data_IF_028777691066
#
_entry.id   IF_028777691066
#
_cell.length_a   1.000
_cell.length_b   1.000
_cell.length_c   1.000
_cell.angle_alpha   90.00
_cell.angle_beta   90.00
_cell.angle_gamma   90.00
#
_symmetry.space_group_name_H-M   'P 1'
#
loop_
_entity.id
_entity.type
_entity.pdbx_description
1 polymer ?
#
# COMPACT_ATOMS: atom_id res chain seq x y z
N UNK A 1 -14.84 35.73 -1.60
CA UNK A 1 -13.56 34.34 -1.33
C UNK A 1 -13.82 33.05 -1.50
N UNK A 2 -13.09 32.57 -2.68
CA UNK A 2 -13.36 31.14 -3.13
C UNK A 2 -13.00 30.04 -1.59
N UNK A 3 -13.60 28.82 -1.89
CA UNK A 3 -13.55 28.27 -1.26
C UNK A 3 -12.90 26.96 -1.43
N UNK A 4 -11.67 25.75 -0.77
CA UNK A 4 -11.13 25.32 -1.17
C UNK A 4 -11.37 23.69 -0.39
N UNK A 5 -11.22 22.64 -1.03
CA UNK A 5 -11.35 21.45 -0.69
C UNK A 5 -9.92 20.56 -0.77
N UNK A 6 -9.38 19.99 0.33
CA UNK A 6 -8.22 18.99 0.66
C UNK A 6 -8.87 17.51 0.30
N UNK A 7 -8.87 16.58 -0.63
CA UNK A 7 -8.95 15.10 -0.40
C UNK A 7 -7.93 14.46 -0.80
N UNK A 8 -7.61 13.44 0.62
CA UNK A 8 -6.58 12.78 0.32
C UNK A 8 -6.95 10.88 0.87
N UNK A 9 -6.19 10.45 -0.01
CA UNK A 9 -6.47 8.66 -0.08
C UNK A 9 -6.02 8.19 0.97
N UNK A 10 -6.86 6.98 1.83
CA UNK A 10 -6.18 6.68 3.25
C UNK A 10 -5.36 5.77 2.65
N UNK A 11 -4.05 5.30 2.82
CA UNK A 11 -3.08 4.46 2.58
C UNK A 11 -3.19 3.84 0.92
N UNK A 12 -3.16 4.99 0.34
CA UNK A 12 -3.35 4.88 -1.26
C UNK A 12 -3.08 3.80 -2.22
N UNK A 13 -1.32 3.79 -2.43
CA UNK A 13 -0.90 2.02 -3.08
C UNK A 13 -1.49 1.04 -2.41
N UNK A 14 -1.27 0.76 -1.12
CA UNK A 14 -2.22 -0.64 -0.24
C UNK A 14 -3.34 -0.94 -0.61
N UNK A 15 -4.24 0.34 -0.63
CA UNK A 15 -5.68 0.22 -0.59
C UNK A 15 -5.88 0.07 -2.11
N UNK A 16 -5.26 0.46 -2.80
CA UNK A 16 -5.21 0.19 -4.82
C UNK A 16 -4.96 -1.26 -4.87
N UNK A 17 -4.13 -2.35 -4.23
CA UNK A 17 -3.80 -3.89 -4.21
C UNK A 17 -4.64 -4.16 -3.87
N UNK A 18 -5.28 -3.82 -2.83
CA UNK A 18 -6.42 -4.72 -1.49
C UNK A 18 -7.96 -4.22 -2.48
N UNK A 19 -8.14 -3.58 -3.60
CA UNK A 19 -9.52 -2.75 -4.03
C UNK A 19 -9.72 -4.46 -4.79
N UNK A 20 -9.38 -4.58 -5.47
CA UNK A 20 -10.16 -6.37 -6.56
C UNK A 20 -9.60 -7.20 -5.70
N UNK A 21 -9.38 -7.40 -4.24
CA UNK A 21 -8.71 -8.50 -4.02
C UNK A 21 -9.40 -8.81 -2.86
N UNK A 22 -10.69 -9.26 -2.81
CA UNK A 22 -11.16 -9.84 -0.96
C UNK A 22 -10.59 -10.25 -0.24
N UNK A 23 -9.79 -11.40 -0.79
CA UNK A 23 -9.44 -12.55 0.02
C UNK A 23 -7.86 -11.34 0.92
N UNK A 24 -7.36 -10.05 0.16
CA UNK A 24 -6.62 -9.53 0.97
C UNK A 24 -6.99 -8.33 2.45
N UNK A 25 -8.68 -8.70 2.41
CA UNK A 25 -9.34 -7.48 3.07
C UNK A 25 -8.20 -7.47 4.63
N UNK A 26 -8.15 -8.37 5.05
CA UNK A 26 -7.69 -8.53 6.51
C UNK A 26 -6.27 -9.09 6.59
N UNK A 27 -5.62 -9.04 5.26
CA UNK A 27 -4.45 -8.98 5.12
C UNK A 27 -3.12 -8.24 5.34
N UNK A 28 -2.20 -8.19 6.09
CA UNK A 28 -1.26 -7.06 6.26
C UNK A 28 -0.24 -6.84 4.54
N UNK A 29 -0.48 -5.50 4.45
CA UNK A 29 -0.13 -5.55 2.75
C UNK A 29 1.32 -4.30 3.08
N UNK A 30 2.30 -4.50 2.16
CA UNK A 30 3.14 -3.38 1.79
C UNK A 30 3.78 -3.03 0.34
N UNK A 31 3.72 -1.74 -0.19
CA UNK A 31 4.23 -1.69 -1.26
C UNK A 31 5.22 -1.14 -0.84
N UNK A 32 6.23 -1.54 -2.10
CA UNK A 32 7.66 -1.12 -2.14
C UNK A 32 8.21 0.02 -2.93
N UNK A 33 9.37 0.31 -3.41
CA UNK A 33 9.93 1.55 -4.16
C UNK A 33 9.89 0.81 -4.95
N UNK A 34 10.46 1.42 -6.24
CA UNK A 34 11.20 0.90 -7.00
C UNK A 34 12.48 0.08 -6.88
N UNK A 35 12.72 -1.24 -8.07
CA UNK A 35 13.95 -2.06 -7.74
C UNK A 35 13.33 -2.62 -6.02
N UNK A 36 12.19 -2.67 -5.43
CA UNK A 36 11.85 -3.42 -3.94
C UNK A 36 12.99 -2.91 -2.78
N UNK A 37 13.33 -2.41 -2.99
CA UNK A 37 14.28 -1.60 -1.99
C UNK A 37 13.68 -1.22 -0.27
N UNK A 38 12.75 -0.27 -0.77
CA UNK A 38 11.93 0.19 0.54
C UNK A 38 10.89 0.11 1.06
N UNK A 39 9.88 0.29 1.54
CA UNK A 39 8.69 0.14 2.18
C UNK A 39 8.25 1.82 1.66
N UNK A 40 7.47 2.11 0.78
CA UNK A 40 6.78 3.23 0.53
C UNK A 40 5.13 3.50 0.66
N UNK A 41 4.44 2.25 0.62
CA UNK A 41 2.42 2.17 0.90
C UNK A 41 2.72 1.11 2.50
N UNK A 42 1.76 1.39 3.03
CA UNK A 42 1.48 0.17 4.16
C UNK A 42 -0.26 0.36 4.86
N UNK A 43 -0.59 -0.91 3.97
CA UNK A 43 -2.13 -0.98 5.09
C UNK A 43 -2.34 -0.64 6.62
N UNK A 44 -3.13 -1.08 6.54
CA UNK A 44 -3.49 0.05 8.21
C UNK A 44 -3.20 -1.40 9.55
N UNK A 45 -3.13 -2.92 8.96
CA UNK A 45 -2.52 -3.56 9.49
C UNK A 45 -1.24 -3.97 9.65
N UNK A 46 -0.29 -3.57 8.12
CA UNK A 46 1.09 -3.42 8.70
C UNK A 46 1.30 -2.46 9.69
N UNK A 47 1.19 -1.10 9.40
CA UNK A 47 1.04 -0.11 10.52
C UNK A 47 1.08 -0.90 12.00
N UNK A 48 -0.25 -1.14 12.16
CA UNK A 48 -0.44 -2.06 13.48
C UNK A 48 0.32 -3.05 14.32
N UNK A 49 1.58 -3.40 13.07
CA UNK A 49 2.32 -4.70 13.40
C UNK A 49 4.10 -3.92 13.52
N UNK A 50 3.67 -2.31 13.37
CA UNK A 50 4.94 -1.62 14.15
C UNK A 50 5.77 -1.27 12.23
N UNK A 51 5.41 -1.69 11.21
CA UNK A 51 6.25 -1.70 10.10
C UNK A 51 6.23 -0.03 9.41
N UNK A 52 7.45 0.47 9.33
CA UNK A 52 8.03 1.73 9.53
C UNK A 52 7.61 2.32 8.09
N UNK A 53 7.62 3.23 7.72
CA UNK A 53 7.75 4.12 6.36
C UNK A 53 9.17 4.35 5.84
N UNK A 54 9.82 4.05 4.62
CA UNK A 54 10.85 4.21 4.08
C UNK A 54 11.52 3.21 5.07
N UNK A 55 11.61 2.26 5.41
CA UNK A 55 12.03 1.00 5.83
C UNK A 55 12.60 -0.06 4.98
N UNK A 56 14.05 -0.43 4.95
CA UNK A 56 14.57 -1.42 3.98
C UNK A 56 13.89 -2.78 4.09
N UNK A 57 13.51 -3.00 3.08
CA UNK A 57 12.84 -4.55 3.10
C UNK A 57 13.84 -5.65 3.90
N UNK A 58 15.16 -5.40 3.59
CA UNK A 58 15.70 -6.62 3.93
C UNK A 58 15.95 -6.52 5.90
N UNK A 59 15.44 -5.52 6.20
CA UNK A 59 15.37 -5.29 7.61
C UNK A 59 14.13 -5.87 8.07
N UNK A 60 13.44 -5.74 7.78
CA UNK A 60 12.07 -6.62 8.19
C UNK A 60 11.41 -7.76 6.99
N UNK A 61 12.42 -8.30 6.49
CA UNK A 61 11.84 -9.91 6.27
C UNK A 61 11.32 -10.85 7.04
N UNK A 62 12.05 -11.07 8.35
CA UNK A 62 11.63 -11.97 9.60
C UNK A 62 10.59 -11.87 10.15
N UNK A 63 10.23 -10.51 10.09
CA UNK A 63 8.43 -9.92 11.08
C UNK A 63 7.74 -10.15 9.46
N UNK A 64 8.13 -10.06 8.30
CA UNK A 64 7.38 -9.75 6.81
C UNK A 64 6.80 -11.70 7.01
N UNK A 65 7.70 -12.58 7.46
CA UNK A 65 7.51 -13.88 7.32
C UNK A 65 6.78 -14.18 8.40
N UNK A 66 7.07 -13.77 9.60
CA UNK A 66 6.40 -14.43 10.73
C UNK A 66 4.87 -13.60 11.15
N UNK A 67 4.59 -12.65 10.20
CA UNK A 67 3.29 -12.04 10.43
C UNK A 67 2.19 -12.69 8.77
N UNK A 68 2.91 -12.86 8.36
CA UNK A 68 2.34 -13.22 7.00
C UNK A 68 2.01 -11.94 5.93
N UNK A 69 3.15 -11.00 6.13
CA UNK A 69 3.30 -9.50 5.24
C UNK A 69 3.06 -10.14 4.15
N UNK A 70 2.78 -9.36 3.17
CA UNK A 70 2.63 -9.31 1.58
C UNK A 70 2.96 -7.96 1.34
N UNK A 71 4.04 -8.45 0.49
CA UNK A 71 4.79 -7.05 -0.42
C UNK A 71 4.12 -7.53 -2.39
N UNK A 72 4.10 -5.98 -2.11
CA UNK A 72 3.93 -5.54 -3.66
C UNK A 72 5.07 -4.66 -4.49
N UNK A 73 5.32 -4.85 -5.24
CA UNK A 73 6.36 -3.78 -6.37
C UNK A 73 5.66 -2.88 -6.54
N UNK A 74 5.93 -1.65 -6.43
CA UNK A 74 5.71 -0.51 -6.73
C UNK A 74 4.71 -0.60 -8.48
N UNK A 75 3.75 -0.72 -8.63
CA UNK A 75 2.74 -0.36 -9.83
C UNK A 75 2.13 0.56 -10.13
N UNK A 76 2.49 1.35 -11.12
CA UNK A 76 1.75 2.81 -10.77
C UNK A 76 0.74 2.78 -12.27
N UNK A 77 0.75 1.77 -12.91
CA UNK A 77 0.01 1.26 -13.81
C UNK A 77 -1.52 0.68 -13.47
N UNK A 78 -1.12 -0.10 -11.97
CA UNK A 78 -2.30 -0.38 -11.36
C UNK A 78 -2.99 0.76 -10.98
N UNK A 79 -2.48 1.34 -10.04
CA UNK A 79 -2.60 2.77 -9.33
C UNK A 79 -3.42 3.68 -9.89
N UNK A 80 -2.48 3.85 -11.03
CA UNK A 80 -3.26 5.57 -12.16
C UNK A 80 -4.60 4.80 -12.92
N UNK A 81 -3.87 3.37 -13.60
CA UNK A 81 -4.83 3.20 -15.08
C UNK A 81 -5.96 2.08 -14.44
N UNK A 82 -6.15 1.26 -12.99
CA UNK A 82 -7.28 0.65 -12.89
C UNK A 82 -8.30 1.52 -11.70
N UNK A 83 -7.58 2.20 -10.73
CA UNK A 83 -8.23 2.66 -9.65
C UNK A 83 -9.27 3.88 -10.11
N UNK A 84 -8.86 4.55 -11.33
CA UNK A 84 -9.11 5.76 -12.28
C UNK A 84 -10.47 5.15 -12.44
N UNK A 85 -10.05 4.32 -13.34
CA UNK A 85 -11.07 3.67 -14.68
C UNK A 85 -12.65 2.99 -14.08
N UNK A 86 -12.52 2.54 -12.54
CA UNK A 86 -13.43 2.28 -12.11
C UNK A 86 -14.19 2.85 -11.13
N UNK A 87 -13.62 3.97 -10.57
CA UNK A 87 -14.24 4.00 -9.40
C UNK A 87 -14.39 5.90 -9.64
N UNK A 88 -13.73 6.19 -10.44
CA UNK A 88 -14.27 8.03 -10.62
C UNK A 88 -14.86 8.55 -12.34
N UNK A 89 -15.54 7.10 -13.01
CA UNK A 89 -15.96 7.71 -14.06
C UNK A 89 -17.53 7.01 -13.83
#
# INVERSE_FOLDING_TARGET
MPVFALVDCNNFYASCEKLFRPDLKDTPVVVLSNNDGCVVARSREAKLLGIKMGVPVFQIKAEMQRHGILAFSSNYALTVGKYFRHHML
#
